data_IF_862243014935
#
_entry.id   IF_862243014935
#
_cell.length_a   1.000
_cell.length_b   1.000
_cell.length_c   1.000
_cell.angle_alpha   90.00
_cell.angle_beta   90.00
_cell.angle_gamma   90.00
#
_symmetry.space_group_name_H-M   'P 1'
#
loop_
_entity.id
_entity.type
_entity.pdbx_description
1 polymer ?
#
# COMPACT_ATOMS: atom_id res chain seq x y z
N UNK A 1 18.23 7.25 -13.78
CA UNK A 1 17.15 8.13 -13.13
C UNK A 1 17.77 9.49 -13.01
N UNK A 2 18.81 9.80 -12.96
CA UNK A 2 19.63 11.23 -12.83
C UNK A 2 19.12 11.82 -14.65
N UNK A 3 19.54 11.07 -15.55
CA UNK A 3 19.31 11.12 -16.77
C UNK A 3 17.79 11.50 -17.61
N UNK A 4 17.08 10.79 -17.18
CA UNK A 4 15.41 11.07 -16.97
C UNK A 4 15.03 12.56 -16.57
N UNK A 5 15.48 12.83 -15.55
CA UNK A 5 15.03 13.77 -14.88
C UNK A 5 16.01 15.41 -16.01
N UNK A 6 17.28 14.74 -15.99
CA UNK A 6 18.19 15.57 -16.53
C UNK A 6 17.54 16.30 -18.38
N UNK A 7 16.53 15.77 -18.94
CA UNK A 7 15.93 15.15 -19.93
C UNK A 7 14.42 15.70 -19.51
N UNK A 8 14.33 16.49 -18.90
CA UNK A 8 13.00 17.20 -18.62
C UNK A 8 11.88 16.23 -18.98
N UNK A 9 12.13 14.86 -19.32
CA UNK A 9 10.64 14.00 -18.90
C UNK A 9 10.16 13.65 -17.89
N UNK A 10 11.02 14.10 -16.69
CA UNK A 10 9.87 13.98 -14.84
C UNK A 10 10.90 14.93 -14.41
N UNK A 11 9.44 16.35 -13.79
CA UNK A 11 9.82 17.34 -13.21
C UNK A 11 10.31 16.54 -12.08
N UNK A 12 11.04 17.60 -11.18
CA UNK A 12 10.95 17.36 -9.47
C UNK A 12 10.02 17.79 -8.64
N UNK A 13 9.05 18.42 -8.91
CA UNK A 13 7.66 18.39 -8.46
C UNK A 13 6.93 17.13 -9.19
N UNK A 14 7.24 16.38 -9.82
CA UNK A 14 6.80 15.35 -9.94
C UNK A 14 6.80 13.80 -9.41
N UNK A 15 8.33 13.76 -8.65
CA UNK A 15 9.18 13.00 -7.83
C UNK A 15 8.59 13.38 -6.15
N UNK A 16 8.37 14.38 -6.09
CA UNK A 16 7.73 14.77 -4.88
C UNK A 16 5.91 14.18 -4.46
N UNK A 17 5.25 14.92 -5.60
CA UNK A 17 3.81 14.25 -5.51
C UNK A 17 3.80 12.82 -5.49
N UNK A 18 4.76 12.03 -6.50
CA UNK A 18 4.63 10.67 -6.23
C UNK A 18 5.55 10.20 -5.13
N UNK A 19 6.24 10.72 -4.42
CA UNK A 19 6.35 9.91 -2.89
C UNK A 19 5.12 10.37 -2.20
N UNK A 20 4.72 11.53 -1.91
CA UNK A 20 3.27 11.43 -1.20
C UNK A 20 2.42 10.63 -1.26
N UNK A 21 2.25 10.43 -3.03
CA UNK A 21 0.88 9.33 -3.01
C UNK A 21 1.32 7.63 -2.63
N UNK A 22 2.40 7.69 -2.98
CA UNK A 22 3.51 6.20 -2.10
C UNK A 22 3.55 6.13 -0.48
N UNK A 23 3.42 7.37 -0.29
CA UNK A 23 3.32 7.39 1.77
C UNK A 23 2.39 7.20 2.09
N UNK A 24 1.20 7.69 1.28
CA UNK A 24 -0.02 7.88 1.72
C UNK A 24 -0.97 6.17 1.46
N UNK A 25 -0.48 5.59 0.34
CA UNK A 25 -0.86 4.80 0.63
C UNK A 25 -0.29 3.45 1.17
N UNK A 26 0.92 3.69 1.67
CA UNK A 26 1.46 2.93 2.27
C UNK A 26 0.97 3.16 3.67
N UNK A 27 0.53 3.93 4.90
CA UNK A 27 0.42 4.18 5.75
C UNK A 27 -1.19 3.76 5.88
N UNK A 28 -2.22 4.12 4.43
CA UNK A 28 -3.48 4.00 4.46
C UNK A 28 -3.35 1.69 4.29
N UNK A 29 -2.31 1.75 4.18
CA UNK A 29 -2.11 0.14 4.22
C UNK A 29 -2.04 -0.77 5.21
N UNK A 30 -1.07 0.38 6.25
CA UNK A 30 -0.63 -0.30 7.20
C UNK A 30 -1.64 0.00 8.55
N UNK A 31 -2.29 1.17 8.64
CA UNK A 31 -3.63 1.23 9.65
C UNK A 31 -4.61 0.29 9.41
N UNK A 32 -4.81 -0.33 7.75
CA UNK A 32 -6.04 -1.39 7.33
C UNK A 32 -5.28 -2.41 8.55
N UNK A 33 -4.22 -2.89 8.06
CA UNK A 33 -3.16 -4.60 8.39
C UNK A 33 -3.78 -4.21 10.16
N UNK A 34 -3.34 -2.97 10.80
CA UNK A 34 -3.65 -2.67 12.41
C UNK A 34 -5.24 -3.23 12.59
N UNK A 35 -5.67 -2.41 11.90
CA UNK A 35 -7.21 -2.58 12.20
C UNK A 35 -7.94 -3.83 12.26
N UNK A 36 -7.42 -4.85 11.30
CA UNK A 36 -8.35 -6.15 10.70
C UNK A 36 -7.35 -7.35 10.95
N UNK A 37 -6.41 -7.32 11.14
CA UNK A 37 -6.00 -8.60 10.94
C UNK A 37 -5.49 -8.84 12.42
N UNK A 38 -5.09 -10.04 12.86
CA UNK A 38 -4.61 -10.70 14.12
C UNK A 38 -3.23 -10.53 14.54
N UNK A 39 -3.18 -10.66 16.08
CA UNK A 39 -1.73 -10.18 15.91
C UNK A 39 -0.15 -10.61 15.29
N UNK A 40 -0.34 -12.14 15.02
CA UNK A 40 0.89 -13.07 14.43
C UNK A 40 0.42 -12.59 12.81
N UNK A 41 -0.59 -12.19 11.70
CA UNK A 41 -0.73 -11.92 10.86
C UNK A 41 -0.31 -10.28 10.33
N UNK A 42 -1.08 -9.58 11.51
CA UNK A 42 -0.30 -8.12 11.56
C UNK A 42 1.83 -7.85 11.19
N UNK A 43 2.09 -9.08 11.73
CA UNK A 43 3.77 -8.82 11.94
C UNK A 43 4.38 -9.41 10.17
N UNK A 44 3.46 -10.22 10.07
CA UNK A 44 3.59 -10.83 8.53
C UNK A 44 3.46 -10.05 7.56
N UNK A 45 2.36 -8.99 7.66
CA UNK A 45 2.09 -7.98 6.55
C UNK A 45 2.93 -6.76 6.94
N UNK A 46 3.32 -6.34 8.35
CA UNK A 46 4.57 -5.05 8.63
C UNK A 46 5.64 -5.60 7.95
N UNK A 47 6.31 -6.98 8.18
CA UNK A 47 7.37 -6.98 7.53
C UNK A 47 7.17 -7.43 5.78
N UNK A 48 6.34 -7.87 5.09
CA UNK A 48 6.02 -7.49 3.75
C UNK A 48 5.82 -6.25 3.28
N UNK A 49 5.21 -5.38 3.52
CA UNK A 49 5.38 -3.78 3.97
C UNK A 49 6.67 -3.08 4.10
N UNK A 50 7.47 -3.75 4.89
CA UNK A 50 8.74 -3.07 5.17
C UNK A 50 10.00 -3.59 3.31
N UNK A 51 9.84 -4.74 3.20
CA UNK A 51 10.56 -5.42 2.53
C UNK A 51 10.25 -5.03 0.80
N UNK A 52 8.83 -5.04 0.69
CA UNK A 52 8.15 -4.25 -0.77
C UNK A 52 6.91 -3.74 -0.49
N UNK A 53 7.70 -2.40 -0.02
CA UNK A 53 5.97 -1.60 0.22
C UNK A 53 5.15 -1.23 -0.62
N UNK A 54 5.75 -0.69 -2.05
CA UNK A 54 4.55 -0.64 -2.91
C UNK A 54 3.44 -2.13 -3.51
N UNK A 55 4.44 -3.11 -3.22
CA UNK A 55 3.56 -4.50 -3.65
C UNK A 55 2.70 -4.80 -2.61
N UNK A 56 3.54 -5.05 -0.75
CA UNK A 56 2.68 -5.16 -0.07
C UNK A 56 1.68 -4.23 0.52
N UNK A 57 1.64 -2.87 -0.05
CA UNK A 57 -0.12 -2.00 0.33
C UNK A 57 -1.03 -2.67 -0.86
N UNK A 58 -0.38 -2.72 -1.72
CA UNK A 58 -1.45 -2.91 -2.88
C UNK A 58 -2.12 -4.12 -2.97
N UNK A 59 -1.49 -5.08 -2.31
CA UNK A 59 -2.24 -6.54 -2.18
C UNK A 59 -3.13 -6.79 -1.05
N UNK A 60 -2.51 -5.93 0.03
CA UNK A 60 -3.18 -5.69 1.58
C UNK A 60 -4.48 -5.12 1.03
N UNK A 61 -4.01 -3.35 0.53
CA UNK A 61 -5.21 -3.04 0.03
C UNK A 61 -6.60 -3.90 -0.90
N UNK A 62 -6.01 -4.67 -1.98
CA UNK A 62 -7.01 -5.69 -2.90
C UNK A 62 -7.54 -6.57 -2.08
N UNK A 63 -6.67 -7.21 -1.02
CA UNK A 63 -7.26 -8.24 0.20
C UNK A 63 -8.25 -8.09 0.84
N UNK A 64 -8.41 -6.83 1.31
CA UNK A 64 -9.53 -6.15 2.07
C UNK A 64 -10.51 -5.90 1.36
N UNK A 65 -10.03 -5.07 0.26
CA UNK A 65 -11.76 -4.94 -0.58
C UNK A 65 -12.48 -6.52 -1.10
N UNK A 66 -11.83 -7.41 -1.41
CA UNK A 66 -11.66 -9.08 -1.66
C UNK A 66 -12.59 -9.54 -0.72
N UNK A 67 -12.19 -9.54 0.87
CA UNK A 67 -12.54 -10.00 2.17
C UNK A 67 -13.60 -9.25 2.47
N UNK A 68 -14.29 -8.09 2.08
CA UNK A 68 -15.16 -7.26 2.63
C UNK A 68 -16.21 -7.31 2.11
N UNK A 69 -16.12 -7.86 0.32
CA UNK A 69 -17.28 -8.14 -0.30
C UNK A 69 -17.91 -9.52 -0.06
N UNK A 70 -16.78 -10.87 0.12
CA UNK A 70 -17.18 -11.93 1.09
C UNK A 70 -18.21 -11.66 2.77
N UNK A 71 -17.54 -11.06 2.91
CA UNK A 71 -18.52 -10.98 4.66
C UNK A 71 -19.64 -10.25 4.39
N UNK A 72 -20.44 -9.08 2.91
CA UNK A 72 -21.04 -8.93 2.68
C UNK A 72 -22.04 -9.78 2.11
N UNK A 73 -21.77 -10.94 1.62
CA UNK A 73 -22.76 -11.56 0.90
C UNK A 73 -22.53 -12.83 1.41
N UNK A 74 -22.80 -13.53 2.42
CA UNK A 74 -22.73 -14.46 3.30
C UNK A 74 -24.51 -14.34 3.83
N UNK A 75 -24.88 -15.24 3.42
CA UNK A 75 -26.36 -15.22 3.87
C UNK A 75 -26.83 -15.45 5.23
N UNK A 76 -27.28 -14.47 5.94
CA UNK A 76 -27.52 -14.92 7.16
C UNK A 76 -28.37 -15.85 7.47
#
# INVERSE_FOLDING_TARGET
MELIIYLGIINPSDIVVGSIVYLLITITALVLVLKNEKSMVIFLWILLLLFLPFLGSVFYILKYFINKKVLQNKPS
#
